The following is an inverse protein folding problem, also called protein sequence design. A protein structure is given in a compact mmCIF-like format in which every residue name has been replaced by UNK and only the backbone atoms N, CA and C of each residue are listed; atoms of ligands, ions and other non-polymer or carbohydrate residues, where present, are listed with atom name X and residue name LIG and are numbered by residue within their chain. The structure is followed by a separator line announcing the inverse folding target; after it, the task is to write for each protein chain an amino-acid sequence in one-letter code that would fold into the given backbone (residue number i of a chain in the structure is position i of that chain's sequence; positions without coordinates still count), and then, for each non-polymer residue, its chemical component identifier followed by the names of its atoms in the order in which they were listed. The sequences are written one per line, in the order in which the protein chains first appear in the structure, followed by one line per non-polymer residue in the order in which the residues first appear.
data_IF_972566928702
#
_entry.id   IF_972566928702
#
_cell.length_a   1.000
_cell.length_b   1.000
_cell.length_c   1.000
_cell.angle_alpha   90.00
_cell.angle_beta   90.00
_cell.angle_gamma   90.00
#
_symmetry.space_group_name_H-M   'P 1'
#
loop_
_entity.id
_entity.type
_entity.pdbx_description
1 polymer ?
#
# COMPACT_ATOMS: atom_id res chain seq x y z
N UNK A 1 -8.82 -16.29 -1.70
CA UNK A 1 -8.76 -16.10 -0.31
C UNK A 1 -9.94 -16.65 0.65
N UNK A 2 -9.38 -17.80 1.48
CA UNK A 2 -9.62 -18.50 2.22
C UNK A 2 -11.30 -17.56 3.12
N UNK A 3 -12.14 -18.55 2.84
CA UNK A 3 -13.46 -17.70 3.66
C UNK A 3 -13.45 -17.44 5.28
N UNK A 4 -12.97 -16.77 5.85
CA UNK A 4 -13.04 -16.63 7.16
C UNK A 4 -14.54 -17.29 8.00
N UNK A 5 -15.54 -17.14 7.10
CA UNK A 5 -16.75 -17.33 7.20
C UNK A 5 -17.35 -18.90 7.83
N UNK A 6 -16.27 -19.92 7.18
CA UNK A 6 -16.32 -21.39 7.07
C UNK A 6 -15.66 -22.31 8.72
N UNK A 7 -15.16 -21.32 9.28
CA UNK A 7 -13.90 -21.54 10.38
C UNK A 7 -14.81 -21.43 11.40
N UNK A 8 -14.84 -23.00 12.01
CA UNK A 8 -15.61 -23.56 13.09
C UNK A 8 -14.84 -22.82 14.43
N UNK A 9 -15.32 -21.72 15.28
CA UNK A 9 -14.29 -21.96 16.73
C UNK A 9 -13.95 -22.99 17.57
N UNK A 10 -12.71 -22.74 17.78
CA UNK A 10 -11.59 -23.83 18.43
C UNK A 10 -12.14 -23.82 19.97
N UNK A 11 -12.79 -22.71 20.75
CA UNK A 11 -13.73 -22.97 21.98
C UNK A 11 -14.65 -21.97 22.18
N UNK A 12 -15.64 -21.95 23.25
CA UNK A 12 -16.66 -21.24 23.59
C UNK A 12 -15.88 -19.93 23.48
N UNK A 13 -14.94 -19.45 24.31
CA UNK A 13 -14.65 -18.22 23.92
C UNK A 13 -14.39 -17.81 22.95
N UNK A 14 -13.53 -17.99 22.15
CA UNK A 14 -13.00 -18.04 20.56
C UNK A 14 -14.38 -18.05 19.79
N UNK A 15 -15.14 -18.20 20.10
CA UNK A 15 -17.20 -18.26 19.31
C UNK A 15 -17.58 -17.02 19.93
N UNK A 16 -17.58 -16.30 21.01
CA UNK A 16 -18.14 -15.24 21.43
C UNK A 16 -17.46 -13.95 20.92
N UNK A 17 -17.62 -13.06 20.68
CA UNK A 17 -17.31 -11.54 20.40
C UNK A 17 -17.16 -10.81 21.51
N UNK A 18 -15.97 -10.93 22.43
CA UNK A 18 -15.69 -10.64 23.58
C UNK A 18 -15.97 -8.99 24.08
N UNK A 19 -15.45 -8.23 22.62
CA UNK A 19 -15.02 -6.91 22.32
C UNK A 19 -15.75 -6.54 21.23
N UNK A 20 -16.35 -4.98 21.29
CA UNK A 20 -16.64 -4.65 20.06
C UNK A 20 -15.36 -4.04 19.66
N UNK A 21 -15.33 -4.35 18.13
CA UNK A 21 -13.97 -3.76 17.60
C UNK A 21 -13.96 -2.25 17.23
N UNK A 22 -12.65 -1.81 17.35
CA UNK A 22 -12.08 -0.53 17.67
C UNK A 22 -12.07 -0.06 16.18
N UNK A 23 -12.84 1.06 15.26
CA UNK A 23 -12.82 1.55 14.01
C UNK A 23 -11.56 2.48 14.49
N UNK A 24 -10.59 2.12 13.80
CA UNK A 24 -8.89 2.73 14.07
C UNK A 24 -9.31 3.79 12.54
N UNK A 25 -9.52 5.09 12.51
CA UNK A 25 -9.37 6.56 12.02
C UNK A 25 -7.96 6.80 12.45
N UNK A 26 -6.73 6.79 10.82
CA UNK A 26 -5.69 7.12 11.10
C UNK A 26 -5.73 8.40 11.24
N UNK A 27 -5.45 9.05 12.35
CA UNK A 27 -5.25 10.76 12.83
C UNK A 27 -3.59 11.17 12.22
N UNK A 28 -3.22 10.40 10.94
CA UNK A 28 -2.20 10.80 10.36
C UNK A 28 -2.58 12.48 9.80
N UNK A 29 -1.74 13.43 10.14
CA UNK A 29 -2.22 14.60 9.75
C UNK A 29 -1.16 14.78 8.40
N UNK A 30 -1.28 13.68 7.70
CA UNK A 30 0.23 13.85 6.85
C UNK A 30 -0.92 13.93 5.60
N UNK A 31 -0.97 14.98 4.84
CA UNK A 31 -1.22 15.59 3.70
C UNK A 31 -1.17 14.33 2.73
N UNK A 32 -2.21 14.00 2.45
CA UNK A 32 -2.07 12.80 1.48
C UNK A 32 -1.48 13.22 -0.21
N UNK A 33 0.02 12.98 -0.08
CA UNK A 33 0.26 13.69 -1.35
C UNK A 33 0.02 12.90 -2.63
N UNK A 34 -0.67 11.50 -2.80
CA UNK A 34 -1.30 11.30 -3.73
C UNK A 34 -2.72 11.17 -3.19
N UNK A 35 -3.52 11.39 -4.84
CA UNK A 35 -5.02 10.50 -4.59
C UNK A 35 -4.67 8.96 -4.45
N UNK A 36 -5.96 8.75 -3.53
CA UNK A 36 -6.25 7.33 -3.17
C UNK A 36 -7.21 6.75 -3.39
N UNK A 37 -7.48 5.46 -3.83
CA UNK A 37 -8.57 4.86 -4.33
C UNK A 37 -8.34 3.38 -3.93
N UNK A 38 -9.65 2.95 -3.42
CA UNK A 38 -10.00 1.69 -2.99
C UNK A 38 -10.04 0.55 -4.36
N UNK A 39 -11.37 0.91 -5.41
CA UNK A 39 -11.33 0.72 -6.63
C UNK A 39 -10.52 1.75 -7.59
N UNK A 40 -10.29 0.47 -8.72
CA UNK A 40 -9.45 1.09 -9.68
C UNK A 40 -10.23 2.31 -11.01
N UNK A 41 -9.73 3.58 -10.54
CA UNK A 41 -10.43 4.05 -11.34
C UNK A 41 -10.16 4.08 -12.94
N UNK A 42 -11.02 4.85 -13.74
CA UNK A 42 -10.82 4.69 -14.93
C UNK A 42 -9.27 5.18 -15.75
N UNK A 43 -8.92 5.00 -16.44
CA UNK A 43 -7.47 5.45 -17.69
C UNK A 43 -7.83 5.34 -18.64
N UNK A 44 -6.68 6.93 -18.63
CA UNK A 44 -7.11 7.37 -20.69
C UNK A 44 -5.89 6.33 -21.15
N UNK A 45 -5.99 6.24 -22.68
CA UNK A 45 -4.78 5.67 -23.41
C UNK A 45 -3.79 6.47 -23.56
N UNK A 46 -2.73 5.56 -23.76
CA UNK A 46 -0.98 6.56 -23.01
C UNK A 46 -1.18 6.74 -24.47
N UNK A 47 -0.77 8.25 -24.90
CA UNK A 47 -0.47 8.75 -26.49
C UNK A 47 0.70 8.60 -26.88
N UNK A 48 1.44 8.24 -27.54
CA UNK A 48 2.56 7.86 -28.49
C UNK A 48 4.14 8.19 -28.54
N UNK A 49 3.35 9.69 -28.26
CA UNK A 49 4.44 10.53 -27.87
C UNK A 49 4.95 10.61 -26.24
N UNK A 50 4.48 9.62 -25.53
CA UNK A 50 5.33 9.72 -23.84
C UNK A 50 5.31 8.56 -23.95
N UNK A 51 6.23 8.00 -23.05
CA UNK A 51 7.00 6.92 -22.78
C UNK A 51 5.90 5.99 -21.87
N UNK A 52 5.41 4.70 -22.61
CA UNK A 52 4.65 4.15 -22.00
C UNK A 52 5.41 3.77 -20.41
N UNK A 53 4.77 3.53 -19.75
CA UNK A 53 5.15 2.66 -18.24
C UNK A 53 3.79 1.69 -17.59
N UNK A 54 3.25 1.63 -18.39
CA UNK A 54 2.62 0.29 -17.65
C UNK A 54 3.16 -0.91 -17.51
N UNK A 55 2.80 -1.91 -16.73
CA UNK A 55 3.55 -2.60 -16.10
C UNK A 55 5.04 -2.33 -15.49
N UNK A 56 5.30 -1.37 -15.77
CA UNK A 56 6.51 -0.76 -14.75
C UNK A 56 6.28 -1.28 -13.28
N UNK A 57 7.61 -2.46 -12.58
CA UNK A 57 7.55 -2.39 -11.30
C UNK A 57 8.21 -1.65 -10.23
N UNK A 58 8.13 -1.55 -9.27
CA UNK A 58 8.87 -0.04 -7.85
C UNK A 58 8.63 -0.51 -6.62
N UNK A 59 9.52 -1.50 -6.57
CA UNK A 59 9.15 -2.44 -5.10
C UNK A 59 8.04 -3.12 -4.85
N UNK A 60 6.81 -2.61 -4.18
CA UNK A 60 5.58 -3.12 -3.87
C UNK A 60 4.40 -2.47 -4.56
N UNK A 61 4.66 -1.23 -6.02
CA UNK A 61 3.93 -0.96 -6.41
C UNK A 61 4.37 -1.46 -8.05
N UNK A 62 3.07 -1.34 -8.56
CA UNK A 62 3.03 -1.75 -10.04
C UNK A 62 1.84 -0.89 -10.70
N UNK A 63 2.75 0.07 -12.12
CA UNK A 63 2.24 0.99 -13.02
C UNK A 63 0.76 -0.04 -13.79
N UNK A 64 -0.32 0.85 -13.42
CA UNK A 64 -1.95 -0.09 -14.21
C UNK A 64 -2.21 0.86 -15.07
N UNK A 65 -1.55 2.47 -15.57
CA UNK A 65 -2.00 2.82 -16.48
C UNK A 65 -1.98 4.63 -16.46
N UNK A 66 -1.97 5.13 -17.52
CA UNK A 66 -2.26 6.84 -17.34
C UNK A 66 -3.67 7.25 -16.81
N UNK A 67 -3.17 8.31 -15.95
CA UNK A 67 -4.49 8.85 -15.52
C UNK A 67 -4.85 10.12 -16.09
N UNK A 68 -3.76 11.40 -15.91
CA UNK A 68 -4.07 12.75 -16.58
C UNK A 68 -2.55 13.40 -17.55
N UNK A 69 -2.74 13.49 -18.43
CA UNK A 69 -1.42 14.39 -19.22
C UNK A 69 -1.53 15.97 -18.42
N UNK A 70 -0.22 15.81 -17.71
CA UNK A 70 0.09 17.06 -17.25
C UNK A 70 1.21 18.03 -17.80
N UNK A 71 0.98 19.04 -18.40
CA UNK A 71 1.63 19.86 -19.06
C UNK A 71 2.84 20.81 -17.67
N UNK A 72 2.93 20.45 -16.86
CA UNK A 72 4.12 20.93 -15.30
C UNK A 72 5.51 19.72 -15.57
N UNK A 73 6.29 20.87 -15.17
CA UNK A 73 7.35 19.75 -15.10
C UNK A 73 7.31 18.39 -14.02
N UNK A 74 6.79 18.19 -13.33
CA UNK A 74 6.49 17.46 -12.19
C UNK A 74 6.55 15.74 -13.61
N UNK A 75 5.84 16.30 -14.89
CA UNK A 75 5.31 15.47 -15.16
C UNK A 75 3.79 14.42 -15.17
N UNK A 76 3.91 14.03 -16.04
CA UNK A 76 2.23 13.34 -16.61
C UNK A 76 1.80 12.20 -15.11
N UNK A 77 0.64 11.87 -14.73
CA UNK A 77 -0.15 11.42 -13.39
C UNK A 77 -0.24 10.00 -13.68
N UNK A 78 0.31 8.71 -13.44
CA UNK A 78 0.22 7.57 -13.73
C UNK A 78 -0.66 7.04 -12.48
N UNK A 79 -1.65 5.69 -12.85
CA UNK A 79 -2.61 4.80 -11.69
C UNK A 79 -1.66 4.12 -10.93
N UNK A 80 -1.00 3.41 -10.11
CA UNK A 80 -0.26 2.71 -9.60
C UNK A 80 -1.26 1.90 -8.79
N UNK A 81 -0.72 0.68 -8.67
CA UNK A 81 -1.61 -0.67 -7.73
C UNK A 81 -0.68 -0.78 -7.00
N UNK A 82 -0.97 -1.01 -5.24
CA UNK A 82 0.47 -1.65 -4.29
C UNK A 82 -0.21 -2.84 -4.01
N UNK A 83 0.70 -3.91 -3.50
CA UNK A 83 0.13 -5.37 -3.22
C UNK A 83 -1.04 -5.36 -2.53
N UNK A 84 -1.29 -4.69 -1.35
CA UNK A 84 -2.28 -4.42 -0.60
C UNK A 84 -3.55 -4.09 -1.25
N UNK A 85 -3.17 -3.93 -2.40
CA UNK A 85 -4.54 -3.80 -3.21
C UNK A 85 -4.98 -2.44 -3.76
N UNK A 86 -4.55 -1.23 -2.52
CA UNK A 86 -4.98 -0.09 -3.16
C UNK A 86 -4.64 0.68 -4.21
N UNK A 87 -5.01 1.54 -4.57
CA UNK A 87 -4.56 2.52 -6.02
C UNK A 87 -4.04 3.39 -5.83
N UNK A 88 -3.54 4.34 -6.29
CA UNK A 88 -2.83 5.44 -5.64
C UNK A 88 -2.69 6.40 -7.12
N UNK A 89 -2.13 7.61 -7.35
CA UNK A 89 -2.01 8.70 -8.42
C UNK A 89 -0.18 8.58 -7.94
N UNK A 90 0.87 8.59 -9.01
CA UNK A 90 1.65 8.94 -8.66
C UNK A 90 2.81 9.45 -10.32
N UNK A 91 3.32 10.51 -9.62
CA UNK A 91 4.39 11.05 -10.86
C UNK A 91 5.28 10.37 -11.47
N UNK A 92 5.36 10.63 -13.16
CA UNK A 92 6.29 9.98 -14.06
C UNK A 92 7.91 10.17 -13.18
N UNK A 93 8.07 11.69 -12.57
CA UNK A 93 9.38 11.73 -11.72
C UNK A 93 9.59 11.08 -10.89
N UNK A 94 8.56 11.04 -9.96
CA UNK A 94 8.58 9.57 -8.75
C UNK A 94 8.81 8.09 -9.38
N UNK A 95 8.75 8.28 -10.55
CA UNK A 95 8.46 6.83 -10.93
C UNK A 95 9.94 6.67 -11.53
N UNK A 96 10.68 7.51 -11.82
CA UNK A 96 12.05 7.54 -12.66
C UNK A 96 13.17 6.46 -11.11
N UNK A 97 12.88 7.40 -9.55
CA UNK A 97 13.32 7.19 -9.00
C UNK A 97 13.47 5.80 -8.77
N UNK A 98 14.32 4.84 -8.86
CA UNK A 98 14.05 3.20 -8.44
C UNK A 98 14.60 3.22 -7.07
N UNK A 99 13.34 2.67 -6.07
CA UNK A 99 13.16 2.49 -4.65
C UNK A 99 12.81 1.15 -4.39
N UNK A 100 13.69 0.26 -4.13
CA UNK A 100 13.15 -1.04 -3.74
C UNK A 100 11.92 -1.49 -2.38
N UNK A 101 11.88 -0.42 -2.19
CA UNK A 101 11.21 -0.59 -0.85
C UNK A 101 9.87 0.45 -0.83
N UNK A 102 9.12 0.92 -2.15
CA UNK A 102 8.28 1.66 -2.77
C UNK A 102 7.02 1.13 -2.46
N UNK A 103 5.97 2.00 -1.93
CA UNK A 103 4.80 1.44 -1.41
C UNK A 103 3.92 2.44 -1.05
N UNK A 104 2.47 2.30 -1.37
CA UNK A 104 1.31 2.84 -1.10
C UNK A 104 1.47 3.90 0.37
N UNK A 105 1.08 4.74 0.04
CA UNK A 105 0.75 5.88 1.56
C UNK A 105 0.09 5.19 2.88
N UNK A 106 -0.78 4.10 2.77
CA UNK A 106 -1.73 3.15 3.58
C UNK A 106 -0.42 2.77 4.52
N UNK A 107 0.11 1.59 3.31
CA UNK A 107 1.32 0.51 3.78
C UNK A 107 2.48 1.86 4.30
N UNK A 108 2.95 2.67 3.84
CA UNK A 108 4.40 3.85 4.73
C UNK A 108 3.50 4.10 6.07
N UNK A 109 2.25 4.61 6.47
CA UNK A 109 1.59 4.56 7.56
C UNK A 109 1.65 3.55 8.18
N UNK A 110 1.05 2.18 7.70
CA UNK A 110 1.36 0.91 8.74
C UNK A 110 2.58 0.71 9.21
N UNK A 111 3.50 0.47 8.16
CA UNK A 111 5.44 0.53 8.31
C UNK A 111 5.96 1.56 9.55
N UNK A 112 5.45 2.53 9.70
CA UNK A 112 5.52 3.80 10.13
C UNK A 112 4.88 3.55 11.34
N UNK A 113 3.75 2.99 11.69
CA UNK A 113 2.84 3.05 13.36
C UNK A 113 3.43 1.57 13.53
N UNK A 114 3.82 0.16 13.08
CA UNK A 114 4.73 -0.75 13.59
C UNK A 114 6.15 -0.41 13.81
N UNK A 115 6.32 0.24 13.60
CA UNK A 115 8.54 0.98 13.80
C UNK A 115 8.14 1.36 15.12
N UNK A 116 6.86 2.43 15.32
CA UNK A 116 7.17 3.22 16.33
C UNK A 116 6.76 2.11 18.19
N UNK A 117 5.67 1.28 17.69
CA UNK A 117 5.15 -0.09 18.56
C UNK A 117 6.16 -0.99 18.85
N UNK A 118 7.08 -1.08 17.99
CA UNK A 118 8.48 -2.04 17.87
C UNK A 118 9.38 -1.22 19.01
N UNK A 119 9.57 0.45 18.52
CA UNK A 119 10.34 0.72 19.43
C UNK A 119 9.47 1.51 20.77
N UNK A 120 8.36 1.23 21.07
CA UNK A 120 7.72 1.69 22.21
C UNK A 120 8.11 0.18 23.10
N UNK A 121 7.90 -0.49 22.44
CA UNK A 121 7.91 -2.23 23.48
C UNK A 121 9.39 -2.59 23.80
N UNK A 122 10.07 -2.02 22.68
CA UNK A 122 11.63 -3.08 22.91
C UNK A 122 12.93 -1.75 23.57
N UNK A 123 12.35 -0.61 23.30
CA UNK A 123 13.37 0.89 23.40
C UNK A 123 14.30 0.28 22.13
N UNK A 124 13.88 0.00 21.18
CA UNK A 124 14.88 -0.20 19.88
C UNK A 124 13.91 -0.06 19.09
N UNK A 125 14.79 -0.01 17.42
CA UNK A 125 13.53 -0.73 16.56
C UNK A 125 14.39 -2.42 16.02
N UNK A 126 13.97 -2.98 15.62
CA UNK A 126 14.32 -4.49 15.08
C UNK A 126 15.15 -4.31 14.29
N UNK A 127 15.91 -5.04 13.43
CA UNK A 127 16.67 -4.73 11.96
C UNK A 127 15.17 -5.94 10.85
N UNK A 128 15.37 -5.15 10.14
CA UNK A 128 14.60 -5.48 8.99
C UNK A 128 14.38 -6.77 8.45
N UNK A 129 15.46 -7.94 8.49
CA UNK A 129 15.82 -9.12 8.47
C UNK A 129 14.84 -9.82 9.52
N UNK A 130 14.84 -9.11 10.44
CA UNK A 130 13.98 -10.06 11.59
C UNK A 130 12.40 -9.55 11.90
N UNK A 131 11.97 -8.72 11.13
CA UNK A 131 10.58 -8.15 11.75
C UNK A 131 9.86 -8.50 9.99
N UNK A 132 10.21 -8.99 8.95
CA UNK A 132 9.62 -9.66 7.46
C UNK A 132 9.27 -10.80 7.72
N UNK A 133 10.12 -11.73 8.29
CA UNK A 133 9.43 -12.77 8.34
C UNK A 133 7.94 -13.43 7.81
N UNK A 134 6.92 -12.95 9.36
CA UNK A 134 5.69 -12.90 8.87
C UNK A 134 4.69 -12.82 7.55
N UNK A 135 5.01 -11.70 6.60
CA UNK A 135 4.70 -11.49 5.36
C UNK A 135 4.89 -12.65 4.47
N UNK A 136 5.83 -13.36 4.46
CA UNK A 136 6.12 -14.81 3.33
C UNK A 136 5.22 -15.69 3.55
N UNK A 137 4.28 -16.05 4.82
CA UNK A 137 3.98 -17.01 4.56
C UNK A 137 2.10 -17.10 4.46
N UNK A 138 1.97 -15.87 3.89
CA UNK A 138 0.38 -15.98 3.17
C UNK A 138 0.70 -16.65 1.74
N UNK A 139 1.75 -16.85 0.97
CA UNK A 139 1.76 -17.39 -0.52
C UNK A 139 1.89 -18.68 -0.56
N UNK A 140 0.80 -19.89 -0.20
CA UNK A 140 0.70 -21.22 -0.58
C UNK A 140 -0.89 -21.50 -0.16
#
# INVERSE_FOLDING_TARGET
MKQIASRSPVNKTASMVTQKGIHFEPKSKRNWVHEHWDVRPQTIPVPRHIKDRTGQKHGTIEVVGLLDLQKNRKGNKWLVRCLCGSYESRRALTLNKKSDDDCCQYCKDKRHLRRNEEYRRLGYNLPASLGREEDKHEQA
#
